data_IF_629850144752
#
_entry.id   IF_629850144752
#
_cell.length_a   1.000
_cell.length_b   1.000
_cell.length_c   1.000
_cell.angle_alpha   90.00
_cell.angle_beta   90.00
_cell.angle_gamma   90.00
#
_symmetry.space_group_name_H-M   'P 1'
#
loop_
_entity.id
_entity.type
_entity.pdbx_description
1 polymer ?
#
# COMPACT_ATOMS: atom_id res chain seq x y z
N UNK A 1 39.48 -46.21 -9.67
CA UNK A 1 39.34 -46.43 -11.35
C UNK A 1 39.61 -44.80 -11.37
N UNK A 2 40.81 -45.09 -12.24
CA UNK A 2 41.42 -44.14 -12.81
C UNK A 2 41.10 -43.78 -13.97
N UNK A 3 40.76 -42.34 -14.64
CA UNK A 3 40.83 -41.79 -16.50
C UNK A 3 41.36 -42.22 -17.11
N UNK A 4 41.91 -43.25 -17.77
CA UNK A 4 42.79 -43.12 -19.04
C UNK A 4 42.47 -42.43 -19.91
N UNK A 5 41.68 -41.66 -20.40
CA UNK A 5 41.60 -40.90 -21.51
C UNK A 5 42.31 -39.69 -21.58
N UNK A 6 42.85 -39.77 -22.72
CA UNK A 6 43.36 -38.38 -23.52
C UNK A 6 42.96 -37.19 -23.46
N UNK A 7 42.92 -36.15 -22.22
CA UNK A 7 42.53 -35.06 -22.04
C UNK A 7 42.42 -34.24 -23.29
N UNK A 8 43.15 -34.17 -24.44
CA UNK A 8 43.03 -33.48 -25.84
C UNK A 8 41.43 -33.65 -26.34
N UNK A 9 41.17 -34.73 -26.45
CA UNK A 9 39.79 -35.12 -27.03
C UNK A 9 39.26 -34.63 -26.50
N UNK A 10 39.01 -33.53 -25.49
CA UNK A 10 37.53 -33.60 -24.39
C UNK A 10 36.90 -32.36 -25.09
N UNK A 11 36.07 -32.48 -26.38
CA UNK A 11 35.14 -31.50 -26.55
C UNK A 11 35.15 -30.43 -25.76
N UNK A 12 35.36 -29.56 -25.81
CA UNK A 12 34.98 -27.79 -24.87
C UNK A 12 33.10 -27.60 -25.27
N UNK A 13 32.47 -28.59 -24.30
CA UNK A 13 31.14 -28.12 -24.07
C UNK A 13 31.14 -26.54 -23.74
N UNK A 14 30.64 -25.78 -24.63
CA UNK A 14 30.22 -24.31 -23.77
C UNK A 14 29.16 -24.53 -22.90
N UNK A 15 29.77 -24.84 -21.79
CA UNK A 15 28.74 -24.58 -20.37
C UNK A 15 27.25 -23.87 -20.52
N UNK A 16 27.54 -22.51 -21.54
CA UNK A 16 26.52 -21.79 -21.43
C UNK A 16 26.01 -21.25 -20.41
N UNK A 17 27.01 -20.38 -20.09
CA UNK A 17 26.95 -19.62 -19.09
C UNK A 17 27.13 -18.46 -18.71
N UNK A 18 26.83 -17.80 -19.57
CA UNK A 18 26.22 -16.23 -20.49
C UNK A 18 24.99 -16.20 -20.80
N UNK A 19 24.57 -16.08 -19.06
CA UNK A 19 22.69 -15.77 -19.98
C UNK A 19 22.33 -14.63 -20.49
N UNK A 20 22.15 -15.09 -21.74
CA UNK A 20 21.68 -13.78 -22.23
C UNK A 20 20.00 -13.27 -21.86
N UNK A 21 19.25 -13.70 -20.74
CA UNK A 21 18.63 -13.25 -20.11
C UNK A 21 19.14 -12.74 -18.50
N UNK A 22 20.46 -12.24 -18.52
CA UNK A 22 20.64 -11.04 -17.49
C UNK A 22 20.32 -10.17 -18.94
N UNK A 23 18.91 -9.07 -18.43
CA UNK A 23 18.92 -7.75 -18.57
C UNK A 23 19.53 -7.48 -18.05
N UNK A 24 20.11 -7.05 -18.82
CA UNK A 24 21.74 -5.48 -17.73
C UNK A 24 21.08 -4.94 -16.50
N UNK A 25 22.02 -5.64 -15.27
CA UNK A 25 22.13 -5.33 -13.87
C UNK A 25 21.44 -3.93 -13.58
N UNK A 26 21.63 -2.94 -14.94
CA UNK A 26 21.46 -1.71 -14.56
C UNK A 26 19.62 -1.39 -14.44
N UNK A 27 19.20 -2.25 -15.95
CA UNK A 27 17.46 -1.97 -15.97
C UNK A 27 16.85 -2.72 -14.97
N UNK A 28 17.55 -4.11 -14.27
CA UNK A 28 17.04 -4.86 -13.27
C UNK A 28 16.99 -3.54 -11.75
N UNK A 29 18.03 -2.87 -11.70
CA UNK A 29 18.28 -1.92 -10.45
C UNK A 29 17.27 -0.96 -10.93
N UNK A 30 17.21 -0.27 -11.71
CA UNK A 30 16.45 0.65 -12.38
C UNK A 30 14.82 1.15 -12.23
N UNK A 31 14.44 -0.78 -12.96
CA UNK A 31 13.13 -1.11 -12.25
C UNK A 31 12.42 -1.28 -10.98
N UNK A 32 13.20 -1.91 -10.18
CA UNK A 32 13.02 -2.20 -8.87
C UNK A 32 13.19 -0.56 -8.04
N UNK A 33 14.03 0.37 -8.41
CA UNK A 33 13.45 2.03 -7.92
C UNK A 33 12.71 2.35 -8.59
N UNK A 34 12.15 2.77 -9.82
CA UNK A 34 10.50 2.85 -10.26
C UNK A 34 10.03 2.35 -9.32
N UNK A 35 9.74 0.63 -8.82
CA UNK A 35 8.47 -0.13 -8.44
C UNK A 35 8.29 0.21 -6.75
N UNK A 36 9.71 0.65 -6.44
CA UNK A 36 9.96 1.45 -4.96
C UNK A 36 9.11 2.62 -4.85
N UNK A 37 9.70 3.91 -5.59
CA UNK A 37 8.68 5.06 -6.06
C UNK A 37 7.47 4.86 -6.53
N UNK A 38 6.83 4.24 -7.03
CA UNK A 38 5.55 3.65 -7.02
C UNK A 38 4.69 3.55 -6.15
N UNK A 39 5.53 2.35 -4.88
CA UNK A 39 4.91 1.86 -3.82
C UNK A 39 5.14 3.36 -2.66
N UNK A 40 5.93 4.38 -2.67
CA UNK A 40 6.00 4.96 -1.91
C UNK A 40 5.16 6.40 -1.83
N UNK A 41 4.47 6.22 -3.38
CA UNK A 41 3.39 7.32 -3.76
C UNK A 41 2.00 6.94 -2.93
N UNK A 42 1.95 5.49 -3.81
CA UNK A 42 0.87 4.91 -3.71
C UNK A 42 0.36 4.62 -2.27
N UNK A 43 1.45 4.50 -0.83
CA UNK A 43 1.59 4.86 0.44
C UNK A 43 1.02 6.09 1.02
N UNK A 44 1.67 7.08 0.15
CA UNK A 44 1.26 8.21 0.90
C UNK A 44 -0.39 8.67 0.81
N UNK A 45 -0.65 8.36 -0.64
CA UNK A 45 -2.03 8.42 -1.51
C UNK A 45 -2.78 7.86 -0.29
N UNK A 46 -2.94 6.46 0.03
CA UNK A 46 -3.37 5.82 1.01
C UNK A 46 -3.38 6.15 2.46
N UNK A 47 -2.82 6.81 3.01
CA UNK A 47 -2.43 6.97 4.15
C UNK A 47 -2.95 8.45 3.82
N UNK A 48 -3.17 9.52 3.64
CA UNK A 48 -3.91 10.51 3.28
C UNK A 48 -5.37 9.95 2.74
N UNK A 49 -6.01 9.14 2.02
CA UNK A 49 -7.07 9.01 2.24
C UNK A 49 -7.85 8.55 3.59
N UNK A 50 -7.04 7.76 3.96
CA UNK A 50 -7.75 6.61 5.10
C UNK A 50 -7.64 8.44 6.13
N UNK A 51 -6.77 9.17 6.54
CA UNK A 51 -7.11 10.21 7.27
C UNK A 51 -8.69 11.03 6.88
N UNK A 52 -8.94 11.18 5.49
CA UNK A 52 -9.90 11.84 5.11
C UNK A 52 -11.26 10.90 5.46
N UNK A 53 -11.25 10.14 5.06
CA UNK A 53 -12.37 9.10 5.31
C UNK A 53 -12.65 8.97 6.59
N UNK A 54 -11.59 8.78 7.70
CA UNK A 54 -12.00 8.58 9.17
C UNK A 54 -12.52 10.28 9.44
N UNK A 55 -11.70 11.19 9.03
CA UNK A 55 -12.41 12.65 9.42
C UNK A 55 -14.08 12.78 8.79
N UNK A 56 -14.34 12.49 7.65
CA UNK A 56 -15.81 12.64 7.20
C UNK A 56 -16.34 11.40 7.85
N UNK A 57 -16.01 10.05 8.04
CA UNK A 57 -17.37 9.67 8.48
C UNK A 57 -17.56 10.06 10.14
N UNK A 58 -16.32 10.83 11.03
CA UNK A 58 -16.79 11.31 12.58
C UNK A 58 -17.28 12.47 11.97
N UNK A 59 -17.46 13.31 10.97
CA UNK A 59 -18.41 14.30 10.78
C UNK A 59 -19.37 14.11 10.62
N UNK A 60 -20.08 13.07 10.25
CA UNK A 60 -21.39 12.16 9.93
C UNK A 60 -21.55 11.81 11.19
N UNK A 61 -21.27 11.50 12.14
CA UNK A 61 -21.70 10.98 13.33
C UNK A 61 -22.01 11.87 14.67
N UNK A 62 -20.82 12.84 14.24
CA UNK A 62 -21.49 14.36 15.40
C UNK A 62 -22.66 14.56 14.13
N UNK A 63 -23.01 14.54 13.60
CA UNK A 63 -24.11 15.44 12.87
C UNK A 63 -25.25 14.49 13.21
N UNK A 64 -25.26 13.55 12.78
CA UNK A 64 -26.69 12.80 13.19
C UNK A 64 -26.52 13.10 15.19
N UNK A 65 -25.73 12.41 15.93
CA UNK A 65 -25.69 12.57 17.44
C UNK A 65 -26.27 14.27 18.13
N UNK A 66 -25.66 15.18 17.02
CA UNK A 66 -26.31 16.58 17.26
C UNK A 66 -27.86 16.93 17.13
N UNK A 67 -28.54 16.40 16.09
CA UNK A 67 -29.40 16.15 15.60
C UNK A 67 -30.38 15.34 16.75
N UNK A 68 -29.78 13.88 16.65
CA UNK A 68 -30.25 13.51 18.24
C UNK A 68 -30.62 14.41 19.59
N UNK A 69 -29.72 14.62 19.82
CA UNK A 69 -29.44 15.51 21.27
C UNK A 69 -30.37 16.67 21.60
N UNK A 70 -30.65 17.47 20.32
CA UNK A 70 -31.75 18.31 20.21
C UNK A 70 -32.63 17.81 20.29
N UNK A 71 -33.23 17.02 19.24
CA UNK A 71 -34.16 15.93 19.26
C UNK A 71 -34.60 15.81 20.66
N UNK A 72 -34.20 15.23 21.75
CA UNK A 72 -34.27 14.71 23.06
C UNK A 72 -34.23 16.18 23.93
N UNK A 73 -33.45 17.00 23.52
CA UNK A 73 -33.69 18.54 24.30
C UNK A 73 -34.68 18.65 23.99
N UNK A 74 -35.64 18.90 22.79
CA UNK A 74 -36.28 19.55 22.60
C UNK A 74 -38.19 19.04 23.85
N UNK A 75 -37.80 17.77 23.61
CA UNK A 75 -38.99 16.81 24.07
C UNK A 75 -38.96 17.75 25.68
N UNK A 76 -37.38 16.87 26.34
CA UNK A 76 -38.00 17.23 27.30
C UNK A 76 -37.70 18.87 28.22
N UNK A 77 -36.91 19.44 27.43
CA UNK A 77 -37.08 20.92 27.82
C UNK A 77 -37.81 21.97 26.83
N UNK A 78 -38.26 21.31 26.20
CA UNK A 78 -38.63 23.04 24.97
C UNK A 78 -38.07 23.42 23.81
N UNK A 79 -38.24 24.23 23.33
CA UNK A 79 -37.39 24.48 22.46
C UNK A 79 -36.16 25.87 22.74
N UNK A 80 -36.77 26.58 23.95
CA UNK A 80 -35.75 27.40 24.43
C UNK A 80 -35.63 27.05 25.90
N UNK A 81 -35.92 25.54 26.32
CA UNK A 81 -35.67 25.61 27.85
C UNK A 81 -37.33 26.29 28.64
N UNK A 82 -38.04 25.96 28.20
CA UNK A 82 -39.52 26.53 28.68
C UNK A 82 -39.78 25.15 29.66
N UNK A 83 -39.63 24.10 29.58
CA UNK A 83 -40.14 22.89 30.15
C UNK A 83 -38.75 22.50 31.70
N UNK A 84 -38.26 23.20 31.49
CA UNK A 84 -36.77 22.86 32.31
C UNK A 84 -37.57 23.31 33.72
N UNK A 85 -37.72 22.41 34.76
CA UNK A 85 -38.22 22.50 36.53
C UNK A 85 -36.78 24.21 36.65
#
# INVERSE_FOLDING_TARGET
MFFTGDASTRKRVDLGGRSSKESDRQVLLEQARLDRKRRLVHRQQTSAAIKIQKCFRGMKDVKMARTEVRQQFHVTYGDRGEKAD
#
